data_IF_319075260007
#
_entry.id   IF_319075260007
#
_cell.length_a   1.000
_cell.length_b   1.000
_cell.length_c   1.000
_cell.angle_alpha   90.00
_cell.angle_beta   90.00
_cell.angle_gamma   90.00
#
_symmetry.space_group_name_H-M   'P 1'
#
loop_
_entity.id
_entity.type
_entity.pdbx_description
1 polymer ?
#
# COMPACT_ATOMS: atom_id res chain seq x y z
N UNK A 1 -11.30 17.71 2.69
CA UNK A 1 -11.16 17.51 1.26
C UNK A 1 -10.35 18.78 0.76
N UNK A 2 -9.36 18.96 -0.06
CA UNK A 2 -9.20 20.32 -0.34
C UNK A 2 -9.01 19.30 -2.52
N UNK A 3 -9.89 20.41 -3.38
CA UNK A 3 -9.59 19.58 -4.66
C UNK A 3 -8.73 20.57 -5.80
N UNK A 4 -8.35 20.01 -6.56
CA UNK A 4 -7.38 20.87 -7.67
C UNK A 4 -8.62 20.99 -8.62
N UNK A 5 -9.82 20.92 -8.54
CA UNK A 5 -10.82 21.69 -9.40
C UNK A 5 -12.17 22.75 -8.74
N UNK A 6 -12.54 23.44 -9.67
CA UNK A 6 -13.70 24.59 -8.93
C UNK A 6 -15.32 24.03 -9.03
N UNK A 7 -15.46 22.63 -9.35
CA UNK A 7 -17.10 22.56 -9.42
C UNK A 7 -17.02 21.40 -8.41
N UNK A 8 -17.82 21.71 -7.67
CA UNK A 8 -18.27 20.32 -6.54
C UNK A 8 -18.94 19.70 -7.13
N UNK A 9 -18.47 18.29 -6.40
CA UNK A 9 -19.24 16.67 -6.53
C UNK A 9 -19.56 16.21 -5.51
N UNK A 10 -20.70 16.07 -5.30
CA UNK A 10 -20.88 15.78 -3.67
C UNK A 10 -21.35 14.21 -3.62
N UNK A 11 -20.73 13.48 -4.21
CA UNK A 11 -20.53 12.11 -4.52
C UNK A 11 -19.13 12.09 -3.94
N UNK A 12 -18.13 13.19 -3.66
CA UNK A 12 -17.06 12.71 -3.70
C UNK A 12 -16.15 13.52 -2.84
N UNK A 13 -17.42 13.59 -2.11
CA UNK A 13 -17.18 14.54 -0.61
C UNK A 13 -16.83 12.91 0.04
N UNK A 14 -15.99 13.35 1.70
CA UNK A 14 -16.00 11.97 2.78
C UNK A 14 -16.21 12.37 3.80
N UNK A 15 -16.72 11.38 4.96
CA UNK A 15 -16.02 10.13 4.76
C UNK A 15 -16.79 8.97 3.70
N UNK A 16 -16.03 8.56 3.09
CA UNK A 16 -16.38 7.17 2.36
C UNK A 16 -17.52 5.94 2.81
N UNK A 17 -17.79 4.92 2.59
CA UNK A 17 -18.50 3.60 3.44
C UNK A 17 -17.72 3.62 4.63
N UNK A 18 -16.26 3.15 4.63
CA UNK A 18 -15.27 2.38 5.70
C UNK A 18 -14.10 3.67 6.06
N UNK A 19 -13.90 4.44 5.36
CA UNK A 19 -12.92 5.36 5.54
C UNK A 19 -12.77 6.66 5.27
N UNK A 20 -12.01 7.95 5.27
CA UNK A 20 -11.75 8.93 5.28
C UNK A 20 -9.75 8.94 4.99
N UNK A 21 -9.78 9.64 3.67
CA UNK A 21 -8.36 9.82 3.61
C UNK A 21 -8.21 11.26 3.57
N UNK A 22 -7.04 11.25 4.12
CA UNK A 22 -5.94 12.62 4.01
C UNK A 22 -4.81 12.38 2.79
N UNK A 23 -4.61 12.52 1.98
CA UNK A 23 -3.83 11.88 0.78
C UNK A 23 -4.41 12.12 -0.29
N UNK A 24 -2.93 11.34 -1.62
CA UNK A 24 -3.50 10.98 -2.45
C UNK A 24 -2.83 9.75 -3.08
N UNK A 25 -2.92 9.12 -3.66
CA UNK A 25 -3.07 7.66 -3.88
C UNK A 25 -1.88 7.47 -5.28
N UNK A 26 -0.74 7.57 -5.57
CA UNK A 26 0.17 8.04 -6.60
C UNK A 26 0.24 6.64 -7.35
N UNK A 27 -0.09 5.72 -6.79
CA UNK A 27 -0.31 4.29 -7.69
C UNK A 27 -1.59 3.42 -8.22
N UNK A 28 -2.33 4.50 -8.64
CA UNK A 28 -3.80 4.72 -8.64
C UNK A 28 -4.15 3.47 -9.85
N UNK A 29 -3.83 4.11 -10.77
CA UNK A 29 -3.73 3.73 -12.29
C UNK A 29 -3.36 2.00 -12.26
N UNK A 30 -1.97 1.99 -11.52
CA UNK A 30 -1.90 0.59 -11.49
C UNK A 30 -2.29 -0.23 -10.47
N UNK A 31 -2.70 0.23 -9.28
CA UNK A 31 -3.92 -0.47 -8.68
C UNK A 31 -5.04 -0.78 -8.80
N UNK A 32 -5.91 -0.04 -10.19
CA UNK A 32 -6.96 -0.20 -10.71
C UNK A 32 -6.95 -1.02 -11.52
N UNK A 33 -6.11 -1.12 -12.92
CA UNK A 33 -5.30 -2.64 -13.76
C UNK A 33 -5.21 -3.47 -12.73
N UNK A 34 -5.16 -4.05 -12.15
CA UNK A 34 -4.75 -4.84 -11.10
C UNK A 34 -5.80 -5.50 -10.69
N UNK A 35 -6.81 -4.85 -9.78
CA UNK A 35 -8.32 -5.01 -9.09
C UNK A 35 -8.76 -5.54 -10.65
N UNK A 36 -8.72 -5.02 -11.40
CA UNK A 36 -9.45 -5.36 -13.05
C UNK A 36 -9.10 -6.13 -13.29
N UNK A 37 -7.71 -7.30 -13.61
CA UNK A 37 -7.22 -8.20 -13.65
C UNK A 37 -7.65 -9.06 -12.95
N UNK A 38 -7.72 -9.38 -11.89
CA UNK A 38 -8.31 -10.08 -10.42
C UNK A 38 -10.03 -10.53 -11.09
N UNK A 39 -10.87 -9.66 -11.62
CA UNK A 39 -12.28 -9.50 -11.70
C UNK A 39 -12.88 -10.87 -12.76
N UNK A 40 -11.74 -11.34 -13.20
CA UNK A 40 -12.02 -12.63 -13.97
C UNK A 40 -11.75 -13.63 -14.10
N UNK A 41 -11.12 -13.59 -12.69
CA UNK A 41 -10.86 -15.10 -12.34
C UNK A 41 -11.18 -15.26 -10.56
N UNK A 42 -12.11 -13.96 -9.82
CA UNK A 42 -12.85 -14.20 -8.91
C UNK A 42 -13.56 -15.09 -8.48
N UNK A 43 -13.42 -15.87 -7.82
CA UNK A 43 -14.22 -16.56 -6.37
C UNK A 43 -14.26 -16.37 -5.10
N UNK A 44 -15.72 -16.34 -4.75
CA UNK A 44 -16.26 -15.97 -3.07
C UNK A 44 -17.01 -16.49 -2.99
N UNK A 45 -16.47 -17.51 -1.78
CA UNK A 45 -17.33 -18.13 -1.09
C UNK A 45 -18.87 -17.77 -0.18
N UNK A 46 -18.50 -16.29 0.38
CA UNK A 46 -19.50 -14.95 0.55
C UNK A 46 -20.37 -14.75 -0.29
N UNK A 47 -20.24 -14.43 -1.38
CA UNK A 47 -21.05 -13.43 -2.39
C UNK A 47 -21.64 -14.74 -3.33
N UNK A 48 -20.80 -16.16 -3.69
CA UNK A 48 -21.69 -17.08 -4.09
C UNK A 48 -21.93 -16.43 -5.70
N UNK A 49 -22.72 -17.14 -6.26
CA UNK A 49 -23.91 -16.58 -7.69
C UNK A 49 -24.25 -15.08 -7.14
N UNK A 50 -23.63 -13.84 -6.54
CA UNK A 50 -24.08 -12.96 -6.52
C UNK A 50 -23.03 -12.21 -6.57
N UNK A 51 -21.70 -12.94 -7.29
CA UNK A 51 -20.00 -12.32 -7.08
C UNK A 51 -19.85 -11.12 -8.25
N UNK A 52 -20.71 -11.39 -9.21
CA UNK A 52 -20.94 -10.47 -10.75
C UNK A 52 -21.77 -9.25 -10.30
N UNK A 53 -22.32 -9.34 -9.44
CA UNK A 53 -23.84 -8.60 -8.82
C UNK A 53 -22.27 -7.25 -8.03
N UNK A 54 -21.12 -7.65 -8.00
CA UNK A 54 -20.12 -6.34 -7.06
C UNK A 54 -19.10 -6.03 -8.01
N UNK A 55 -19.62 -6.75 -9.41
CA UNK A 55 -18.48 -6.04 -10.51
C UNK A 55 -19.31 -4.84 -11.32
N UNK A 56 -18.30 -4.11 -11.33
CA UNK A 56 -16.58 -3.64 -10.90
C UNK A 56 -16.52 -3.16 -9.96
N UNK A 57 -15.64 -4.05 -9.27
CA UNK A 57 -15.12 -3.65 -7.64
C UNK A 57 -14.98 -2.11 -7.77
N UNK A 58 -14.03 -1.44 -8.14
CA UNK A 58 -13.84 -0.18 -8.37
C UNK A 58 -15.06 0.25 -9.06
N UNK A 59 -16.20 1.11 -8.49
CA UNK A 59 -17.34 2.09 -9.53
C UNK A 59 -15.86 3.09 -10.19
N UNK A 60 -16.86 3.40 -11.61
CA UNK A 60 -16.90 4.38 -12.45
C UNK A 60 -16.50 5.61 -12.20
N UNK A 61 -15.43 6.66 -12.38
CA UNK A 61 -15.36 8.20 -12.33
C UNK A 61 -15.59 8.42 -10.62
N UNK A 62 -14.89 7.57 -9.69
CA UNK A 62 -14.78 7.93 -8.31
C UNK A 62 -13.51 8.21 -8.39
N UNK A 63 -13.02 9.16 -6.47
CA UNK A 63 -12.02 9.33 -6.91
C UNK A 63 -10.95 8.41 -6.60
N UNK A 64 -9.54 9.07 -6.11
CA UNK A 64 -8.66 7.83 -5.59
C UNK A 64 -8.80 7.13 -4.24
N UNK A 65 -9.44 8.12 -2.93
CA UNK A 65 -10.04 8.03 -1.95
C UNK A 65 -11.09 6.75 -2.11
N UNK A 66 -12.10 6.90 -3.02
CA UNK A 66 -13.21 6.49 -3.38
C UNK A 66 -12.93 4.77 -3.87
N UNK A 67 -11.99 5.01 -4.61
CA UNK A 67 -11.18 3.84 -5.15
C UNK A 67 -11.12 2.52 -4.38
N UNK A 68 -9.88 3.45 -3.30
CA UNK A 68 -9.45 2.57 -2.11
C UNK A 68 -10.80 1.89 -1.42
N UNK A 69 -11.30 3.14 -0.77
CA UNK A 69 -12.47 2.26 0.22
C UNK A 69 -14.03 0.91 -0.87
N UNK A 70 -13.86 1.13 -2.01
CA UNK A 70 -14.55 -0.11 -2.92
C UNK A 70 -13.52 -1.31 -2.39
N UNK A 71 -12.50 -0.96 -3.16
CA UNK A 71 -12.03 -2.21 -2.59
C UNK A 71 -11.90 -2.88 -0.87
N UNK A 72 -11.59 -1.69 -0.30
CA UNK A 72 -11.38 -1.86 1.47
C UNK A 72 -13.04 -2.93 1.80
N UNK A 73 -13.80 -2.14 0.88
CA UNK A 73 -15.27 -2.51 1.41
C UNK A 73 -15.68 -4.49 0.86
N UNK A 74 -15.37 -4.14 -0.50
CA UNK A 74 -15.34 -5.69 -1.35
C UNK A 74 -13.98 -6.50 -0.28
N UNK A 75 -12.86 -6.15 -0.36
CA UNK A 75 -12.44 -7.52 0.99
C UNK A 75 -13.22 -7.20 1.95
N UNK A 76 -13.83 -6.48 2.82
CA UNK A 76 -14.77 -6.72 3.81
C UNK A 76 -15.64 -7.75 4.15
N UNK A 77 -16.62 -7.54 3.10
CA UNK A 77 -17.54 -8.06 3.00
C UNK A 77 -17.43 -9.53 2.06
N UNK A 78 -15.92 -9.83 1.61
CA UNK A 78 -15.43 -11.17 1.18
C UNK A 78 -14.84 -11.84 2.54
N UNK A 79 -15.27 -11.55 3.62
CA UNK A 79 -14.61 -11.92 4.84
C UNK A 79 -13.19 -11.78 5.17
N UNK A 80 -12.62 -10.52 5.07
CA UNK A 80 -11.32 -9.80 5.81
C UNK A 80 -11.95 -9.14 6.74
N UNK A 81 -11.10 -9.23 7.66
CA UNK A 81 -11.05 -8.17 9.08
C UNK A 81 -10.69 -6.77 8.46
N UNK A 82 -11.41 -5.77 9.32
CA UNK A 82 -10.98 -4.47 8.22
C UNK A 82 -9.55 -3.95 9.01
N UNK A 83 -8.57 -4.82 9.88
CA UNK A 83 -7.40 -4.56 10.07
C UNK A 83 -6.68 -5.55 8.82
N UNK A 84 -7.32 -6.43 8.68
CA UNK A 84 -6.27 -7.36 7.53
C UNK A 84 -6.47 -6.75 6.49
N UNK A 85 -7.65 -6.55 5.87
CA UNK A 85 -7.28 -5.58 4.59
C UNK A 85 -7.03 -3.95 4.58
N UNK A 86 -6.85 -3.16 5.44
CA UNK A 86 -5.75 -2.37 5.68
C UNK A 86 -4.45 -2.73 5.66
N UNK A 87 -3.83 -3.55 6.92
CA UNK A 87 -2.32 -4.53 6.41
C UNK A 87 -1.90 -4.55 4.95
N UNK A 88 -3.03 -5.11 4.27
CA UNK A 88 -2.71 -5.96 3.13
C UNK A 88 -2.47 -4.52 2.03
N UNK A 89 -3.36 -4.09 2.23
CA UNK A 89 -3.32 -2.56 1.06
C UNK A 89 -2.60 -1.62 1.28
N UNK A 90 -2.39 -1.45 2.81
CA UNK A 90 -1.29 0.04 2.76
C UNK A 90 -0.43 -0.46 3.96
N UNK A 91 0.74 -1.47 3.12
CA UNK A 91 1.58 -2.40 3.83
C UNK A 91 2.50 -1.51 4.73
N UNK A 92 3.43 -1.78 5.45
CA UNK A 92 4.34 -1.47 6.35
C UNK A 92 5.74 -1.40 5.54
N UNK A 93 7.15 -0.79 5.69
CA UNK A 93 8.34 -0.35 4.46
C UNK A 93 8.81 -2.14 5.62
N UNK A 94 8.74 -3.08 4.87
CA UNK A 94 9.22 -4.75 5.35
C UNK A 94 10.64 -5.06 4.78
N UNK A 95 10.96 -4.95 3.20
CA UNK A 95 11.90 -5.62 2.56
C UNK A 95 13.20 -5.16 3.50
N UNK A 96 13.89 -3.78 3.88
CA UNK A 96 15.01 -3.78 4.25
C UNK A 96 14.72 -3.11 5.41
N UNK A 97 13.76 -3.76 6.67
CA UNK A 97 13.51 -3.70 7.87
C UNK A 97 14.18 -4.73 9.29
N UNK A 98 15.71 -4.14 9.35
CA UNK A 98 16.35 -5.72 9.97
C UNK A 98 16.01 -5.37 11.45
N UNK A 99 14.91 -4.98 11.77
CA UNK A 99 14.24 -4.97 13.43
C UNK A 99 13.15 -5.98 13.38
N UNK A 100 12.78 -5.56 12.44
CA UNK A 100 11.12 -6.92 11.87
C UNK A 100 11.39 -8.28 12.40
N UNK A 101 10.80 -8.63 13.06
CA UNK A 101 11.08 -10.72 13.01
C UNK A 101 10.13 -10.97 11.98
N UNK A 102 11.31 -11.85 11.35
CA UNK A 102 11.33 -13.23 10.44
C UNK A 102 9.30 -13.55 9.99
N UNK A 103 8.71 -13.67 11.08
CA UNK A 103 7.43 -14.54 11.23
C UNK A 103 6.49 -12.91 10.19
N UNK A 104 6.72 -11.36 10.68
CA UNK A 104 6.35 -10.37 10.61
C UNK A 104 6.58 -10.46 8.98
N UNK A 105 7.69 -10.31 8.66
CA UNK A 105 8.20 -10.43 6.93
C UNK A 105 7.64 -11.56 6.59
N UNK A 106 7.33 -12.18 6.71
CA UNK A 106 6.46 -13.53 5.62
C UNK A 106 5.17 -13.29 5.39
N UNK A 107 4.68 -12.47 6.12
CA UNK A 107 3.41 -12.32 6.10
C UNK A 107 3.12 -11.16 5.09
N UNK A 108 4.27 -9.91 4.97
CA UNK A 108 4.21 -9.08 4.50
C UNK A 108 4.60 -9.48 2.98
N UNK A 109 5.68 -10.40 3.06
CA UNK A 109 6.22 -10.62 1.62
C UNK A 109 5.49 -11.59 0.95
N UNK A 110 4.25 -12.41 2.05
CA UNK A 110 3.04 -13.33 0.95
C UNK A 110 2.10 -12.33 0.87
N UNK A 111 1.77 -10.97 1.16
CA UNK A 111 0.68 -10.53 0.70
C UNK A 111 1.44 -9.45 -0.44
N UNK A 112 2.52 -9.17 -0.45
CA UNK A 112 2.63 -8.65 -1.51
C UNK A 112 2.89 -9.23 -2.85
N UNK A 113 2.45 -10.70 -2.88
CA UNK A 113 2.41 -11.45 -3.62
C UNK A 113 0.77 -11.50 -4.29
N UNK A 114 0.22 -11.13 -3.32
CA UNK A 114 -1.72 -11.07 -3.46
C UNK A 114 -1.59 -9.68 -4.08
N UNK A 115 -1.80 -8.61 -3.58
CA UNK A 115 -1.91 -7.31 -3.39
C UNK A 115 -0.56 -6.37 -3.38
N UNK A 116 -0.68 -5.36 -4.36
CA UNK A 116 0.20 -3.97 -4.65
C UNK A 116 -0.06 -3.00 -3.44
N UNK A 117 1.01 -2.63 -3.31
CA UNK A 117 0.42 -1.50 -2.41
C UNK A 117 -0.34 -0.62 -3.24
N UNK A 118 -1.76 0.26 -2.41
CA UNK A 118 -1.86 1.23 -2.45
C UNK A 118 -1.45 2.42 -1.81
N UNK A 119 -0.26 2.94 -2.53
CA UNK A 119 1.13 3.88 -2.00
C UNK A 119 0.86 5.44 -2.68
N UNK A 120 1.29 6.07 -2.05
CA UNK A 120 1.18 7.97 -1.85
C UNK A 120 0.98 8.21 -0.75
N UNK A 121 1.20 9.56 0.05
CA UNK A 121 1.10 10.11 0.84
C UNK A 121 -0.44 9.89 1.99
N UNK A 122 -0.25 9.29 2.83
CA UNK A 122 -1.81 9.05 3.10
C UNK A 122 -1.94 9.16 4.73
N UNK A 123 -2.86 9.67 4.95
CA UNK A 123 -3.45 9.70 6.33
C UNK A 123 -4.73 8.94 6.40
N UNK A 124 -4.71 7.86 6.83
CA UNK A 124 -6.26 6.79 6.63
C UNK A 124 -6.94 6.42 7.67
N UNK A 125 -8.21 6.94 8.05
CA UNK A 125 -8.87 6.97 9.32
C UNK A 125 -9.95 5.42 8.56
N UNK A 126 -10.66 4.96 9.44
CA UNK A 126 -10.99 3.82 9.05
C UNK A 126 -11.92 3.34 10.03
N UNK A 127 -13.19 2.67 9.94
CA UNK A 127 -14.12 2.24 10.67
C UNK A 127 -15.37 1.39 10.28
N UNK A 128 -15.70 0.32 11.03
CA UNK A 128 -16.64 -0.67 10.62
C UNK A 128 -17.62 -0.85 11.92
N UNK A 129 -17.63 0.14 12.13
CA UNK A 129 -18.51 0.47 13.70
C UNK A 129 -18.28 -0.16 15.09
N UNK A 130 -17.59 -1.37 14.74
CA UNK A 130 -16.97 -1.61 16.33
C UNK A 130 -15.40 -1.21 16.13
N UNK A 131 -14.74 -1.40 15.79
CA UNK A 131 -13.29 -0.55 15.56
C UNK A 131 -13.14 0.91 14.50
N UNK A 132 -12.88 1.32 15.58
CA UNK A 132 -12.16 3.01 14.68
C UNK A 132 -10.28 3.10 14.63
N UNK A 133 -10.02 3.13 13.53
CA UNK A 133 -8.45 2.93 13.64
C UNK A 133 -8.35 4.23 12.45
N UNK A 134 -6.55 4.33 12.21
CA UNK A 134 -5.94 5.10 11.77
C UNK A 134 -4.29 4.13 11.22
N UNK A 135 -4.51 4.45 9.70
CA UNK A 135 -2.63 4.22 9.26
C UNK A 135 -2.00 5.36 8.65
N UNK A 136 -0.74 5.55 9.01
CA UNK A 136 -0.46 6.38 7.68
C UNK A 136 0.54 5.56 6.32
N UNK A 137 0.82 6.19 5.41
CA UNK A 137 1.59 5.67 4.85
C UNK A 137 3.38 5.09 4.94
N UNK A 138 3.75 4.44 4.31
CA UNK A 138 4.84 3.49 4.38
C UNK A 138 6.07 4.26 5.13
N UNK A 139 5.68 5.95 4.18
CA UNK A 139 6.75 6.98 4.91
C UNK A 139 6.31 7.97 5.53
N UNK A 140 4.80 8.33 5.91
CA UNK A 140 4.40 8.95 7.28
C UNK A 140 4.40 10.33 6.54
N UNK A 141 4.11 10.52 5.16
CA UNK A 141 4.04 11.37 4.44
C UNK A 141 2.84 12.72 5.06
N UNK A 142 1.88 12.24 5.84
CA UNK A 142 1.05 12.88 6.20
C UNK A 142 1.28 12.68 7.56
N UNK A 143 0.52 14.08 8.47
CA UNK A 143 0.57 14.58 9.86
C UNK A 143 -0.77 13.98 10.45
N UNK A 144 -0.81 12.81 11.68
CA UNK A 144 -1.94 12.50 12.78
C UNK A 144 -1.34 12.48 14.31
N UNK A 145 -1.86 13.49 15.13
CA UNK A 145 -1.64 13.64 16.40
C UNK A 145 -2.81 13.06 16.93
N UNK A 146 -2.84 12.54 18.12
CA UNK A 146 -4.20 12.19 19.06
C UNK A 146 -4.08 12.43 20.73
N UNK A 147 -4.59 12.09 20.85
CA UNK A 147 -4.94 12.98 22.31
C UNK A 147 -5.85 11.36 23.57
N UNK A 148 -5.08 11.16 24.64
CA UNK A 148 -6.28 9.86 24.94
C UNK A 148 -6.07 10.59 26.82
N UNK A 149 -7.92 11.11 26.65
CA UNK A 149 -7.81 11.47 28.03
C UNK A 149 -7.97 10.59 29.21
N UNK A 150 -8.33 11.09 30.47
CA UNK A 150 -8.61 10.22 31.78
C UNK A 150 -9.77 10.36 31.99
N UNK A 151 -11.14 11.01 30.93
CA UNK A 151 -12.44 10.34 30.92
C UNK A 151 -12.58 9.02 29.70
N UNK A 152 -11.47 9.03 29.65
CA UNK A 152 -11.38 7.77 27.79
C UNK A 152 -12.03 8.01 27.20
N UNK A 153 -11.46 9.48 26.46
CA UNK A 153 -11.92 9.76 25.31
C UNK A 153 -10.37 9.64 24.53
N UNK A 154 -10.51 9.44 22.92
CA UNK A 154 -9.36 9.42 22.05
C UNK A 154 -9.80 10.54 20.69
N UNK A 155 -9.19 11.55 20.70
CA UNK A 155 -9.23 12.46 20.05
C UNK A 155 -8.42 12.22 18.67
N UNK A 156 -8.28 12.26 17.55
CA UNK A 156 -7.38 12.24 16.72
C UNK A 156 -7.41 13.39 15.57
N UNK A 157 -6.66 13.69 15.18
CA UNK A 157 -6.88 14.78 14.02
C UNK A 157 -5.35 14.69 13.10
N UNK A 158 -5.26 16.12 12.50
CA UNK A 158 -4.26 16.43 11.30
C UNK A 158 -3.31 17.65 12.50
N UNK A 159 -3.94 18.07 13.03
CA UNK A 159 -3.63 18.97 13.31
C UNK A 159 -3.56 18.83 15.17
N UNK A 160 -2.80 19.78 16.20
CA UNK A 160 -3.21 19.23 17.46
C UNK A 160 -3.81 20.89 17.53
N UNK A 161 -4.84 20.82 18.97
CA UNK A 161 -5.76 22.17 19.28
C UNK A 161 -6.79 22.17 18.22
N UNK A 162 -7.37 21.47 17.56
CA UNK A 162 -8.70 20.95 17.17
C UNK A 162 -9.82 21.26 17.96
N UNK A 163 -9.53 20.14 19.06
CA UNK A 163 -10.44 20.22 20.25
C UNK A 163 -10.10 20.67 21.33
N UNK A 164 -10.87 21.45 22.28
CA UNK A 164 -9.99 21.88 23.76
C UNK A 164 -10.36 21.16 24.71
N UNK A 165 -9.10 20.63 25.26
CA UNK A 165 -9.29 19.62 25.77
C UNK A 165 -8.66 20.15 27.59
N UNK A 166 -8.91 20.41 28.60
CA UNK A 166 -8.30 20.60 29.53
C UNK A 166 -7.31 19.77 29.83
N UNK A 167 -5.98 20.73 29.94
CA UNK A 167 -4.36 20.37 30.30
C UNK A 167 -4.56 18.92 31.31
N UNK A 168 -4.97 19.04 32.45
CA UNK A 168 -4.86 18.20 33.52
C UNK A 168 -5.77 17.04 33.21
N UNK A 169 -6.63 17.34 31.96
CA UNK A 169 -7.51 16.05 31.50
C UNK A 169 -6.80 14.56 30.52
N UNK A 170 -5.93 15.26 30.03
CA UNK A 170 -4.83 14.81 28.95
C UNK A 170 -3.96 13.53 29.95
N UNK A 171 -4.61 12.45 29.47
CA UNK A 171 -3.49 10.82 29.77
C UNK A 171 -2.30 11.39 28.89
N UNK A 172 -2.17 11.22 27.64
CA UNK A 172 -0.95 10.79 26.67
C UNK A 172 -1.20 11.90 25.81
N UNK A 173 -0.52 12.44 25.08
CA UNK A 173 -0.11 13.07 23.46
C UNK A 173 0.92 12.08 22.99
N UNK A 174 0.06 11.89 21.62
CA UNK A 174 0.56 10.76 20.86
C UNK A 174 1.04 11.43 19.08
N UNK A 175 1.57 10.86 18.41
CA UNK A 175 1.23 10.76 16.84
C UNK A 175 1.16 9.53 16.21
N UNK A 176 0.52 9.43 15.34
CA UNK A 176 0.53 7.96 14.47
C UNK A 176 2.48 8.30 13.61
N UNK A 177 2.76 7.06 13.79
CA UNK A 177 4.22 6.62 12.88
C UNK A 177 3.97 5.93 11.76
N UNK A 178 4.40 6.10 10.74
CA UNK A 178 5.02 5.22 9.27
C UNK A 178 4.67 4.03 9.75
N UNK A 179 3.99 3.02 9.11
CA UNK A 179 3.86 1.23 9.31
C UNK A 179 3.14 1.05 10.81
N UNK A 180 2.81 2.27 11.74
CA UNK A 180 1.94 1.22 13.15
C UNK A 180 0.90 2.17 12.74
N UNK A 181 -0.46 0.68 12.92
CA UNK A 181 -1.42 1.09 12.91
C UNK A 181 -2.32 1.41 14.63
N UNK A 182 -2.80 2.90 14.51
CA UNK A 182 -3.45 3.20 15.56
C UNK A 182 -5.03 2.65 14.98
N UNK A 183 -5.92 1.62 16.44
CA UNK A 183 -6.54 0.85 16.51
C UNK A 183 -7.27 1.15 18.23
N UNK A 184 -8.52 1.40 18.37
CA UNK A 184 -9.39 1.25 19.37
C UNK A 184 -10.50 0.18 18.97
N UNK A 185 -10.40 -0.52 19.89
CA UNK A 185 -11.72 -1.83 19.84
C UNK A 185 -12.39 -1.09 20.61
N UNK A 186 -13.74 -1.19 20.76
CA UNK A 186 -15.34 -0.59 21.43
C UNK A 186 -15.53 -2.09 21.64
N UNK A 187 -15.38 -3.04 21.34
CA UNK A 187 -16.10 -4.46 22.12
C UNK A 187 -15.01 -4.91 23.46
N UNK A 188 -13.46 -4.72 23.55
CA UNK A 188 -12.86 -4.43 24.57
C UNK A 188 -12.47 -2.79 25.33
N UNK A 189 -13.27 -2.00 24.74
CA UNK A 189 -12.86 -0.76 25.16
C UNK A 189 -11.56 -0.17 25.46
N UNK A 190 -10.74 -0.72 24.59
CA UNK A 190 -9.00 -0.18 24.95
C UNK A 190 -8.79 0.08 23.50
N UNK A 191 -7.22 0.77 23.31
CA UNK A 191 -6.76 1.08 22.43
C UNK A 191 -6.13 -0.17 22.66
N UNK A 192 -5.46 -0.52 21.18
CA UNK A 192 -5.26 -1.94 20.70
C UNK A 192 -3.94 -1.61 20.35
N UNK A 193 -2.44 -2.50 21.26
CA UNK A 193 -1.34 -2.41 20.67
C UNK A 193 -0.85 -2.57 18.82
N UNK A 194 0.01 -1.94 18.51
CA UNK A 194 0.14 -2.44 16.57
C UNK A 194 1.05 -3.91 17.08
N UNK A 195 1.45 -3.90 18.06
CA UNK A 195 2.44 -5.24 17.79
C UNK A 195 1.78 -6.33 18.44
N UNK A 196 1.05 -6.17 19.05
CA UNK A 196 -0.44 -7.11 19.24
C UNK A 196 -1.04 -7.44 18.13
N UNK A 197 -1.74 -6.73 17.14
CA UNK A 197 -2.77 -6.43 16.21
C UNK A 197 -1.79 -7.42 14.87
N UNK A 198 -0.34 -6.57 14.97
CA UNK A 198 0.39 -7.63 13.53
C UNK A 198 0.88 -9.13 14.13
N UNK A 199 1.21 -9.45 15.34
CA UNK A 199 1.54 -10.42 15.76
C UNK A 199 -0.04 -11.60 15.56
N UNK A 200 -1.02 -11.30 15.99
CA UNK A 200 -1.85 -11.76 15.53
C UNK A 200 -1.95 -12.20 14.49
N UNK A 201 -1.89 -11.07 12.95
CA UNK A 201 -1.97 -11.53 11.72
C UNK A 201 -0.62 -12.26 11.14
N UNK A 202 0.34 -11.74 11.69
CA UNK A 202 1.69 -12.79 10.90
C UNK A 202 1.50 -14.27 11.67
N UNK A 203 1.13 -14.51 12.66
CA UNK A 203 0.64 -15.84 13.41
C UNK A 203 -0.36 -16.48 12.73
N UNK A 204 -1.61 -15.68 12.21
CA UNK A 204 -2.48 -17.07 11.68
C UNK A 204 -2.30 -18.03 10.84
N UNK A 205 -1.20 -18.04 9.88
CA UNK A 205 -0.83 -18.63 9.09
C UNK A 205 0.55 -19.05 9.30
N UNK A 206 1.15 -20.40 8.39
CA UNK A 206 2.16 -20.43 8.31
C UNK A 206 3.01 -19.84 7.14
N UNK A 207 3.18 -18.57 7.33
CA UNK A 207 3.17 -17.71 5.78
C UNK A 207 4.79 -18.21 5.36
N UNK A 208 6.00 -18.24 6.25
CA UNK A 208 7.20 -18.42 5.61
C UNK A 208 7.44 -20.10 5.00
N UNK A 209 6.51 -20.88 5.58
CA UNK A 209 6.61 -22.21 4.82
C UNK A 209 5.69 -22.10 3.49
N UNK A 210 5.10 -21.53 3.19
CA UNK A 210 4.15 -20.96 1.93
C UNK A 210 5.31 -20.30 1.19
N UNK A 211 5.75 -19.17 1.49
CA UNK A 211 7.05 -18.90 0.72
C UNK A 211 8.19 -19.46 0.31
N UNK A 212 8.31 -20.62 1.40
CA UNK A 212 9.89 -21.67 1.09
C UNK A 212 9.48 -23.37 0.40
N UNK A 213 8.03 -23.29 0.16
CA UNK A 213 7.45 -24.36 -0.54
C UNK A 213 6.95 -24.15 -2.34
N UNK A 214 6.75 -22.70 -2.49
CA UNK A 214 5.88 -22.03 -3.10
C UNK A 214 6.50 -21.22 -4.04
N UNK A 215 7.49 -20.64 -3.66
CA UNK A 215 7.68 -19.18 -4.27
C UNK A 215 9.23 -19.80 -4.79
N UNK A 216 9.69 -19.51 -6.07
CA UNK A 216 11.04 -19.72 -6.68
C UNK A 216 11.44 -18.32 -7.44
N UNK A 217 12.84 -18.10 -6.51
CA UNK A 217 13.70 -17.08 -6.90
C UNK A 217 14.36 -17.11 -8.54
N UNK A 218 14.28 -16.49 -9.25
CA UNK A 218 14.70 -16.46 -10.89
C UNK A 218 16.41 -16.85 -10.26
N UNK A 219 17.11 -16.22 -9.59
CA UNK A 219 18.15 -16.67 -8.96
C UNK A 219 18.99 -17.66 -8.81
N UNK A 220 18.12 -18.58 -8.30
CA UNK A 220 17.86 -20.40 -8.27
C UNK A 220 18.05 -20.81 -9.65
N UNK A 221 17.30 -20.43 -10.50
CA UNK A 221 17.47 -21.06 -11.64
C UNK A 221 18.48 -21.21 -12.64
N UNK A 222 19.42 -21.67 -12.26
CA UNK A 222 20.82 -22.06 -12.86
C UNK A 222 20.57 -22.04 -14.60
N UNK A 223 20.56 -21.30 -15.46
CA UNK A 223 20.92 -21.49 -16.98
C UNK A 223 22.50 -21.97 -17.71
N UNK A 224 22.75 -23.13 -17.55
CA UNK A 224 24.09 -23.58 -18.09
C UNK A 224 24.30 -23.33 -19.51
N UNK A 225 23.17 -22.47 -20.47
CA UNK A 225 22.92 -22.28 -21.69
C UNK A 225 24.29 -20.92 -21.76
N UNK A 226 25.16 -21.30 -23.01
CA UNK A 226 26.16 -19.97 -23.32
C UNK A 226 24.58 -19.07 -23.70
N UNK A 227 24.69 -17.56 -23.54
CA UNK A 227 24.07 -16.55 -24.08
C UNK A 227 23.54 -16.93 -25.28
N UNK A 228 22.96 -16.90 -26.06
CA UNK A 228 22.94 -16.56 -27.52
C UNK A 228 22.73 -14.99 -27.98
N UNK A 229 23.81 -14.71 -28.56
CA UNK A 229 23.50 -13.53 -29.33
C UNK A 229 24.75 -12.19 -29.46
N UNK A 230 26.18 -13.01 -29.35
CA UNK A 230 27.26 -12.11 -29.34
C UNK A 230 27.44 -12.51 -30.89
N UNK A 231 26.87 -11.92 -31.87
CA UNK A 231 26.91 -12.08 -33.48
C UNK A 231 28.21 -10.62 -33.68
N UNK A 232 29.25 -10.70 -33.76
CA UNK A 232 29.86 -9.25 -33.46
C UNK A 232 29.81 -8.88 -35.34
N UNK A 233 29.64 -9.99 -36.27
CA UNK A 233 29.45 -9.64 -37.80
C UNK A 233 28.11 -8.65 -38.35
N UNK A 234 26.86 -8.67 -37.03
CA UNK A 234 25.98 -8.07 -37.36
C UNK A 234 25.35 -7.11 -36.50
N UNK A 235 26.69 -6.79 -35.50
CA UNK A 235 26.28 -5.59 -34.83
C UNK A 235 26.13 -4.35 -35.06
N UNK A 236 26.89 -4.01 -35.97
CA UNK A 236 26.53 -3.08 -36.50
C UNK A 236 25.30 -2.34 -37.01
N UNK A 237 24.92 -3.25 -37.70
CA UNK A 237 23.63 -3.03 -38.58
C UNK A 237 22.48 -3.11 -37.65
N UNK A 238 22.23 -3.93 -36.77
CA UNK A 238 21.63 -3.83 -35.66
C UNK A 238 21.27 -2.33 -34.93
N UNK A 239 22.65 -2.39 -34.69
CA UNK A 239 22.67 -0.85 -33.90
C UNK A 239 21.88 0.10 -34.39
N UNK A 240 22.31 -0.03 -35.96
CA UNK A 240 21.77 1.19 -36.51
C UNK A 240 19.89 0.82 -36.68
N UNK A 241 19.42 -0.17 -37.25
CA UNK A 241 18.38 -0.47 -37.29
C UNK A 241 17.60 -0.35 -36.12
N UNK A 242 18.09 -0.80 -34.88
CA UNK A 242 17.55 0.37 -33.61
C UNK A 242 17.81 1.11 -33.09
N UNK A 243 18.64 3.03 -34.05
CA UNK A 243 18.33 3.83 -33.99
C UNK A 243 19.83 4.27 -32.93
N UNK A 244 20.59 3.08 -32.45
CA UNK A 244 22.02 3.69 -31.98
C UNK A 244 22.90 4.82 -32.67
N UNK A 245 23.06 5.55 -32.16
CA UNK A 245 24.26 6.36 -32.73
C UNK A 245 25.20 6.54 -31.90
N UNK A 246 26.56 6.93 -32.08
CA UNK A 246 27.91 7.26 -31.49
C UNK A 246 27.34 7.53 -30.10
N UNK A 247 26.47 9.29 -30.66
CA UNK A 247 26.76 10.21 -29.40
C UNK A 247 25.61 9.09 -28.15
N UNK A 248 25.32 7.97 -28.69
CA UNK A 248 24.05 7.29 -27.60
C UNK A 248 25.23 6.30 -27.08
N UNK A 249 25.60 5.91 -27.83
CA UNK A 249 26.63 4.73 -27.62
C UNK A 249 27.72 5.63 -26.22
N UNK A 250 28.28 6.26 -26.76
CA UNK A 250 29.16 7.30 -25.81
C UNK A 250 29.20 8.19 -24.34
N UNK A 251 27.73 8.29 -24.80
CA UNK A 251 27.33 9.71 -23.62
C UNK A 251 26.20 8.52 -23.12
N UNK A 252 25.76 7.88 -23.42
CA UNK A 252 24.78 7.00 -22.77
C UNK A 252 25.32 5.50 -22.09
N UNK A 253 25.70 4.63 -22.77
CA UNK A 253 25.81 3.10 -23.14
C UNK A 253 27.45 3.26 -22.19
N UNK A 254 28.30 3.60 -22.31
CA UNK A 254 29.32 3.79 -21.77
C UNK A 254 29.82 3.58 -20.35
N UNK A 255 29.35 5.26 -19.96
CA UNK A 255 28.73 5.59 -18.86
C UNK A 255 27.93 4.58 -18.04
N UNK A 256 27.23 3.72 -18.37
CA UNK A 256 26.09 2.69 -17.83
C UNK A 256 27.22 1.99 -17.04
N UNK A 257 27.74 1.50 -18.36
CA UNK A 257 28.82 0.62 -17.77
C UNK A 257 30.31 0.37 -17.16
N UNK A 258 30.98 1.40 -17.18
CA UNK A 258 31.97 1.91 -16.96
C UNK A 258 31.54 2.29 -15.45
N UNK A 259 30.68 3.49 -15.59
CA UNK A 259 30.76 3.96 -14.03
C UNK A 259 29.40 3.49 -13.15
N UNK A 260 28.78 2.82 -13.64
CA UNK A 260 27.55 1.78 -13.18
C UNK A 260 26.73 2.65 -12.47
N UNK A 261 26.34 4.20 -13.01
CA UNK A 261 25.28 5.17 -12.78
C UNK A 261 24.77 5.81 -14.28
N UNK A 262 23.67 6.25 -14.04
CA UNK A 262 23.09 7.26 -15.81
C UNK A 262 24.09 8.37 -15.53
N UNK A 263 24.34 8.27 -16.87
CA UNK A 263 25.24 9.76 -17.43
C UNK A 263 24.45 11.60 -17.04
N UNK A 264 25.52 11.39 -16.53
CA UNK A 264 24.71 13.38 -16.31
C UNK A 264 25.19 14.45 -17.52
N UNK A 265 24.55 15.12 -17.75
CA UNK A 265 24.06 16.18 -19.06
C UNK A 265 24.16 17.22 -17.84
N UNK A 266 24.44 18.68 -19.11
CA UNK A 266 24.00 19.99 -18.35
C UNK A 266 23.87 20.44 -19.46
N UNK A 267 22.98 22.31 -19.38
CA UNK A 267 22.50 22.30 -20.38
C UNK A 267 20.97 21.78 -20.80
N UNK A 268 20.39 22.13 -21.02
CA UNK A 268 19.02 21.94 -21.67
C UNK A 268 18.21 22.36 -23.33
#
# INVERSE_FOLDING_TARGET
RFSTNTFPSWDRAQPCRFMAHNGEINTLQGNYNWMRAREGVLESDFFGDNLEKTLPVIETEVSDSGSFDNVLEFLLMNGRSLQEAVLMMVPEAWQNDHEMSDQKKAFYEYFSNVMEPWDGPASITFSDGRYIGAVLDRNGLRPSRYYLTHDDRVIMASEVGVVDVATDNIKTKGRLRPGKMFLVDFGQGRLVDDDEIKDNFSSKNPYQKWLDEQQIHLSELASNEEVHGLYPETLLQRLKAFGYSTETLEFMLFPLVTELRDPVGSMG
#
